data_IF_302657515482
#
_entry.id   IF_302657515482
#
_cell.length_a   1.000
_cell.length_b   1.000
_cell.length_c   1.000
_cell.angle_alpha   90.00
_cell.angle_beta   90.00
_cell.angle_gamma   90.00
#
_symmetry.space_group_name_H-M   'P 1'
#
loop_
_entity.id
_entity.type
_entity.pdbx_description
1 polymer ?
#
# COMPACT_ATOMS: atom_id res chain seq x y z
N UNK A 1 2.04 -21.28 12.91
CA UNK A 1 2.74 -21.66 12.97
C UNK A 1 2.98 -22.05 12.67
N UNK A 2 3.76 -21.64 12.92
CA UNK A 2 4.79 -21.95 12.54
C UNK A 2 5.55 -21.81 12.47
N UNK A 3 5.81 -21.69 13.20
CA UNK A 3 6.59 -21.48 13.17
C UNK A 3 7.57 -21.19 12.99
N UNK A 4 7.26 -21.57 13.33
CA UNK A 4 8.46 -21.99 13.22
C UNK A 4 9.12 -21.42 13.15
N UNK A 5 9.59 -21.85 12.85
CA UNK A 5 10.21 -21.69 12.94
C UNK A 5 10.63 -21.91 13.00
N UNK A 6 10.98 -22.55 12.99
CA UNK A 6 11.66 -22.29 13.45
C UNK A 6 13.12 -22.76 13.75
N UNK A 7 12.85 -22.16 13.78
CA UNK A 7 14.13 -22.29 13.81
C UNK A 7 15.19 -22.64 13.85
N UNK A 8 15.13 -23.14 13.80
CA UNK A 8 15.90 -23.72 13.99
C UNK A 8 17.33 -24.55 13.32
N UNK A 9 17.39 -23.61 13.38
CA UNK A 9 18.10 -24.08 12.07
C UNK A 9 19.52 -24.00 12.33
N UNK A 10 20.01 -23.46 10.72
CA UNK A 10 20.94 -22.88 10.21
C UNK A 10 20.88 -21.94 9.82
N UNK A 11 21.44 -20.77 10.48
CA UNK A 11 21.76 -19.79 10.00
C UNK A 11 21.47 -18.88 9.02
N UNK A 12 21.83 -20.23 7.64
CA UNK A 12 21.80 -19.43 6.12
C UNK A 12 20.13 -19.87 6.02
N UNK A 13 19.80 -20.87 6.87
CA UNK A 13 18.16 -21.39 6.56
C UNK A 13 17.77 -19.76 7.41
N UNK A 14 18.21 -19.44 8.18
CA UNK A 14 17.19 -18.17 8.79
C UNK A 14 17.16 -17.11 8.21
N UNK A 15 18.31 -16.87 7.32
CA UNK A 15 18.46 -15.64 6.38
C UNK A 15 17.40 -16.08 5.15
N UNK A 16 17.52 -16.93 4.82
CA UNK A 16 16.22 -17.54 3.30
C UNK A 16 15.19 -16.98 3.95
N UNK A 17 14.40 -18.04 5.53
CA UNK A 17 13.55 -17.63 6.07
C UNK A 17 12.65 -16.09 6.19
N UNK A 18 14.01 -15.43 6.64
CA UNK A 18 13.40 -14.10 6.79
C UNK A 18 12.88 -13.23 6.12
N UNK A 19 13.96 -13.92 4.53
CA UNK A 19 13.03 -12.52 3.10
C UNK A 19 11.72 -13.35 3.15
N UNK A 20 11.01 -14.31 3.68
CA UNK A 20 10.00 -14.77 3.06
C UNK A 20 8.76 -13.64 3.98
N UNK A 21 7.53 -13.45 2.68
CA UNK A 21 6.93 -12.52 3.40
C UNK A 21 5.89 -13.97 4.81
N UNK A 22 5.02 -13.23 5.51
CA UNK A 22 4.20 -13.58 5.85
C UNK A 22 3.07 -13.28 5.59
N UNK A 23 1.81 -14.13 5.24
CA UNK A 23 0.55 -13.54 4.63
C UNK A 23 0.10 -13.90 5.62
N UNK A 24 -0.91 -12.94 6.44
CA UNK A 24 -1.90 -12.12 7.37
C UNK A 24 -2.83 -11.66 7.62
N UNK A 25 -3.88 -12.40 8.09
CA UNK A 25 -5.37 -11.62 7.70
C UNK A 25 -5.27 -10.62 8.51
N UNK A 26 -5.37 -9.38 8.38
CA UNK A 26 -5.55 -7.61 9.18
C UNK A 26 -7.27 -7.83 8.68
N UNK A 27 -7.81 -8.48 8.28
CA UNK A 27 -8.93 -7.63 7.55
C UNK A 27 -10.01 -6.98 9.25
N UNK A 28 -10.58 -5.94 8.90
CA UNK A 28 -11.54 -5.09 9.61
C UNK A 28 -11.06 -5.13 11.22
N UNK A 29 -9.51 -5.10 11.14
CA UNK A 29 -9.14 -4.96 12.72
C UNK A 29 -8.26 -3.23 12.65
N UNK A 30 -9.11 -2.96 14.03
CA UNK A 30 -8.59 -1.56 14.58
C UNK A 30 -7.08 -1.35 14.44
N UNK A 31 -6.15 -1.00 13.63
CA UNK A 31 -4.75 -0.69 13.93
C UNK A 31 -4.29 0.57 13.53
N UNK A 32 -5.09 1.59 13.95
CA UNK A 32 -4.82 3.18 14.16
C UNK A 32 -3.53 3.34 14.89
N UNK A 33 -2.67 4.11 14.24
CA UNK A 33 -1.74 4.42 14.96
C UNK A 33 -0.35 3.14 15.15
N UNK A 34 -0.68 2.29 14.60
CA UNK A 34 0.02 0.90 14.72
C UNK A 34 1.09 1.57 13.79
N UNK A 35 2.41 0.85 14.38
CA UNK A 35 3.73 1.07 13.74
C UNK A 35 3.77 -0.81 13.03
N UNK A 36 3.66 -0.31 11.61
CA UNK A 36 4.37 -1.63 10.80
C UNK A 36 5.54 -1.27 9.78
N UNK A 37 6.18 -0.15 10.15
CA UNK A 37 7.48 0.39 9.85
C UNK A 37 8.31 -1.15 9.59
N UNK A 38 8.30 -0.92 8.36
CA UNK A 38 9.74 -2.01 7.60
C UNK A 38 9.18 -3.62 7.86
N UNK A 39 8.04 -3.71 7.21
CA UNK A 39 7.20 -4.99 7.59
C UNK A 39 7.00 -5.31 6.12
N UNK A 40 6.97 -6.92 6.29
CA UNK A 40 7.31 -7.57 5.16
C UNK A 40 5.73 -8.20 5.35
N UNK A 41 4.86 -8.04 4.19
CA UNK A 41 3.11 -8.17 3.97
C UNK A 41 3.13 -8.45 3.03
N UNK A 42 3.68 -9.03 2.29
CA UNK A 42 3.52 -9.42 0.69
C UNK A 42 2.39 -10.35 1.01
N UNK A 43 0.87 -9.82 0.14
CA UNK A 43 -0.18 -10.63 -0.17
C UNK A 43 -1.12 -10.72 1.32
N UNK A 44 -0.79 -10.13 2.39
CA UNK A 44 -1.90 -9.44 3.07
C UNK A 44 -3.02 -8.96 3.07
N UNK A 45 -3.84 -9.45 3.66
CA UNK A 45 -5.25 -8.79 4.00
C UNK A 45 -5.52 -7.96 4.67
N UNK A 46 -5.60 -6.44 4.05
CA UNK A 46 -6.13 -5.29 5.26
C UNK A 46 -7.58 -4.83 4.73
N UNK A 47 -8.51 -5.46 4.46
CA UNK A 47 -9.51 -5.46 3.53
C UNK A 47 -10.69 -4.31 5.03
N UNK A 48 -10.93 -3.75 4.69
CA UNK A 48 -11.35 -2.83 5.60
C UNK A 48 -10.68 -2.57 7.45
N UNK A 49 -9.78 -2.72 7.16
CA UNK A 49 -8.97 -2.08 8.37
C UNK A 49 -8.64 -0.79 8.61
N UNK A 50 -8.73 -0.55 9.56
CA UNK A 50 -8.39 0.60 10.09
C UNK A 50 -7.31 1.07 10.76
N UNK A 51 -6.31 1.84 9.76
CA UNK A 51 -5.11 1.88 9.60
C UNK A 51 -4.26 3.39 9.54
N UNK A 52 -5.77 4.23 10.44
CA UNK A 52 -5.41 6.00 10.27
C UNK A 52 -4.21 6.19 11.25
N UNK A 53 -3.78 6.86 10.91
CA UNK A 53 -2.40 7.28 11.04
C UNK A 53 -1.24 6.55 11.98
N UNK A 54 -1.54 5.67 10.62
CA UNK A 54 -0.38 4.22 11.14
C UNK A 54 0.79 4.40 10.51
N UNK A 55 2.11 3.55 10.76
CA UNK A 55 3.29 4.33 10.25
C UNK A 55 3.30 3.05 9.33
N UNK A 56 3.46 3.00 7.93
CA UNK A 56 3.45 1.63 6.85
C UNK A 56 5.12 2.29 6.56
N UNK A 57 5.71 2.79 6.88
CA UNK A 57 7.20 3.26 6.28
C UNK A 57 8.08 1.94 5.45
N UNK A 58 8.57 2.47 4.68
CA UNK A 58 9.57 1.49 4.61
C UNK A 58 9.39 -0.18 4.45
N UNK A 59 8.20 0.18 4.12
CA UNK A 59 7.74 -1.91 4.08
C UNK A 59 7.26 -2.19 3.13
N UNK A 60 7.18 -3.67 2.99
CA UNK A 60 6.49 -3.89 1.47
C UNK A 60 5.69 -5.07 1.70
N UNK A 61 4.32 -3.84 0.77
CA UNK A 61 3.05 -4.27 1.24
C UNK A 61 2.59 -4.45 -0.31
N UNK A 62 3.35 -5.23 -0.92
CA UNK A 62 2.96 -5.98 -2.68
C UNK A 62 2.00 -6.80 -2.36
N UNK A 63 1.13 -6.78 -3.39
CA UNK A 63 -0.06 -7.59 -3.26
C UNK A 63 -0.87 -7.77 -2.35
N UNK A 64 -0.90 -6.82 -1.59
CA UNK A 64 -2.36 -6.48 -0.71
C UNK A 64 -3.04 -6.29 -1.08
N UNK A 65 -4.16 -6.90 -0.25
CA UNK A 65 -5.47 -6.38 -0.44
C UNK A 65 -5.76 -4.84 0.74
N UNK A 66 -6.43 -3.76 0.23
CA UNK A 66 -6.79 -2.52 0.82
C UNK A 66 -7.56 -2.23 0.54
N UNK A 67 -8.62 -3.22 0.12
CA UNK A 67 -10.46 -2.26 -0.09
C UNK A 67 -10.66 -2.21 1.02
N UNK A 68 -11.53 -0.93 0.58
CA UNK A 68 -11.90 0.05 1.31
C UNK A 68 -11.57 0.04 3.08
N UNK A 69 -10.29 -0.15 2.89
CA UNK A 69 -9.51 0.29 4.10
C UNK A 69 -9.30 1.74 4.37
N UNK A 70 -9.19 2.20 5.58
CA UNK A 70 -9.58 3.60 6.51
C UNK A 70 -7.73 3.99 6.45
N UNK A 71 -7.01 4.81 5.85
CA UNK A 71 -5.61 5.25 5.61
C UNK A 71 -5.36 6.32 5.83
N UNK A 72 -6.53 7.52 6.60
CA UNK A 72 -6.34 8.59 7.21
C UNK A 72 -5.55 9.02 7.60
N UNK A 73 -4.54 10.24 7.22
CA UNK A 73 -3.26 10.41 7.79
C UNK A 73 -2.26 9.62 7.98
N UNK A 74 -2.09 8.32 7.54
CA UNK A 74 -1.33 7.26 7.12
C UNK A 74 -0.09 7.68 6.68
N UNK A 75 1.28 6.92 7.14
CA UNK A 75 2.36 7.52 6.65
C UNK A 75 2.91 6.12 5.54
N UNK A 76 2.99 6.58 4.14
CA UNK A 76 3.06 5.12 3.26
C UNK A 76 4.46 5.14 2.49
N UNK A 77 5.12 6.13 3.27
CA UNK A 77 6.44 6.74 2.60
C UNK A 77 7.32 5.46 2.32
N UNK A 78 8.05 5.44 1.30
CA UNK A 78 9.04 4.94 0.98
C UNK A 78 8.57 3.44 0.91
N UNK A 79 7.65 3.11 0.69
CA UNK A 79 6.94 1.88 0.77
C UNK A 79 6.81 1.12 -0.31
N UNK A 80 6.63 -0.38 -0.48
CA UNK A 80 6.36 -1.07 -2.19
C UNK A 80 4.69 -1.25 -2.09
N UNK A 81 4.04 -0.83 -2.97
CA UNK A 81 2.68 -1.32 -2.74
C UNK A 81 2.18 -1.67 -3.93
N UNK A 82 3.47 -2.29 -5.03
CA UNK A 82 3.00 -2.85 -6.42
C UNK A 82 2.37 -3.91 -6.19
N UNK A 83 1.12 -4.17 -7.32
CA UNK A 83 -0.13 -4.84 -7.35
C UNK A 83 -0.98 -5.04 -6.47
N UNK A 84 -1.25 -3.71 -5.60
CA UNK A 84 -2.14 -4.06 -4.18
C UNK A 84 -3.42 -3.13 -4.59
N UNK A 85 -4.13 -3.67 -4.28
CA UNK A 85 -5.57 -3.25 -4.28
C UNK A 85 -6.32 -2.25 -3.18
N UNK A 86 -6.69 -1.21 -3.84
CA UNK A 86 -7.16 0.06 -2.61
C UNK A 86 -8.57 0.36 -3.39
N UNK A 87 -9.24 -0.56 -4.02
CA UNK A 87 -10.62 0.16 -4.32
C UNK A 87 -11.47 0.73 -3.32
N UNK A 88 -12.22 1.28 -3.20
CA UNK A 88 -12.32 1.66 -2.21
C UNK A 88 -11.86 2.80 -0.66
N UNK A 89 -10.51 2.55 -0.80
CA UNK A 89 -9.90 3.12 1.03
C UNK A 89 -9.88 4.15 0.52
N UNK A 90 -9.65 4.63 1.83
CA UNK A 90 -9.72 6.35 2.55
C UNK A 90 -8.26 6.77 2.50
N UNK A 91 -7.30 7.59 1.60
CA UNK A 91 -6.51 7.75 1.92
C UNK A 91 -5.68 8.99 2.49
N UNK A 92 -7.61 9.73 2.80
CA UNK A 92 -6.94 10.83 2.60
C UNK A 92 -6.37 11.87 3.73
N UNK A 93 -5.06 12.69 3.06
CA UNK A 93 -4.19 13.01 4.09
C UNK A 93 -3.08 12.38 4.38
N UNK A 94 -2.89 11.55 3.45
CA UNK A 94 -1.99 10.28 3.80
C UNK A 94 -0.39 10.51 2.91
N UNK A 95 0.55 10.36 3.36
CA UNK A 95 1.94 10.54 2.67
C UNK A 95 2.24 9.53 2.21
N UNK A 96 2.34 9.73 1.02
CA UNK A 96 2.64 8.50 -0.16
C UNK A 96 4.30 8.95 -1.09
N UNK A 97 4.98 10.05 -0.62
CA UNK A 97 5.89 10.39 -0.95
C UNK A 97 6.87 8.99 -1.22
N UNK A 98 7.54 9.04 -2.48
CA UNK A 98 8.41 8.39 -2.64
C UNK A 98 8.42 6.42 -2.19
N UNK A 99 7.02 6.16 -2.61
CA UNK A 99 6.17 5.05 -2.80
C UNK A 99 5.96 4.50 -4.23
N UNK A 100 6.01 3.25 -4.48
CA UNK A 100 5.78 2.54 -5.38
C UNK A 100 4.41 2.40 -5.71
N UNK A 101 3.07 2.56 -6.51
CA UNK A 101 1.93 2.19 -6.45
C UNK A 101 1.57 1.73 -7.88
N UNK A 102 2.95 0.84 -8.29
CA UNK A 102 2.78 0.35 -9.79
C UNK A 102 1.90 -0.68 -9.89
N UNK A 103 0.84 -0.68 -11.14
CA UNK A 103 -0.36 -1.55 -11.26
C UNK A 103 -1.30 -1.61 -10.37
N UNK A 104 -1.06 -0.58 -9.39
CA UNK A 104 -2.51 -1.28 -8.43
C UNK A 104 -3.66 -0.83 -9.01
N UNK A 105 -5.01 -0.58 -8.17
CA UNK A 105 -6.00 -0.55 -8.30
C UNK A 105 -6.74 0.68 -7.55
N UNK A 106 -7.22 1.88 -8.14
CA UNK A 106 -7.77 2.91 -7.36
C UNK A 106 -9.27 3.23 -7.69
N UNK A 107 -10.19 2.20 -8.18
CA UNK A 107 -11.22 2.73 -8.50
C UNK A 107 -12.12 3.19 -7.23
N UNK A 108 -12.30 4.33 -7.20
CA UNK A 108 -13.24 4.68 -5.88
C UNK A 108 -13.08 4.89 -4.65
N UNK A 109 -11.38 5.00 -4.66
CA UNK A 109 -10.47 5.21 -3.43
C UNK A 109 -10.52 6.65 -3.55
N UNK A 110 -9.84 7.71 -2.30
CA UNK A 110 -10.26 8.97 -1.84
C UNK A 110 -8.80 9.36 -1.61
N UNK A 111 -8.14 10.02 -2.67
CA UNK A 111 -6.55 10.70 -2.06
C UNK A 111 -6.73 12.07 -2.27
N UNK A 112 -7.64 12.73 -1.55
CA UNK A 112 -7.90 14.51 -1.30
C UNK A 112 -6.63 14.43 -0.58
N UNK A 113 -5.98 15.36 -0.63
CA UNK A 113 -5.22 15.65 0.52
C UNK A 113 -3.56 14.94 0.78
N UNK A 114 -3.33 14.43 -0.24
CA UNK A 114 -2.23 13.06 -0.37
C UNK A 114 -1.06 13.78 -0.48
N UNK A 115 0.14 13.83 -0.47
CA UNK A 115 1.51 14.22 -0.59
C UNK A 115 1.65 12.98 -1.05
N UNK A 116 2.42 13.12 -2.89
CA UNK A 116 3.02 11.93 -3.09
C UNK A 116 4.07 12.47 -4.23
N UNK A 117 5.17 13.56 -3.56
CA UNK A 117 5.67 13.30 -4.08
C UNK A 117 6.96 12.42 -4.24
N UNK A 118 6.98 12.50 -5.84
CA UNK A 118 7.90 10.87 -6.02
C UNK A 118 7.36 9.98 -6.32
N UNK A 119 6.34 9.76 -6.06
CA UNK A 119 5.70 8.65 -5.67
C UNK A 119 5.65 7.57 -7.22
N UNK A 120 5.65 6.54 -7.64
CA UNK A 120 5.61 5.78 -8.46
C UNK A 120 4.05 5.45 -9.00
N UNK A 121 3.25 5.96 -9.99
CA UNK A 121 1.86 4.80 -10.11
C UNK A 121 1.75 4.28 -11.80
N UNK A 122 3.05 4.02 -12.36
CA UNK A 122 2.41 3.34 -13.66
C UNK A 122 2.17 2.19 -13.79
N UNK A 123 1.16 2.22 -14.82
CA UNK A 123 0.09 1.27 -14.87
C UNK A 123 -0.88 0.76 -13.41
N UNK A 124 -1.31 2.22 -12.64
CA UNK A 124 -2.07 1.86 -11.81
C UNK A 124 -3.61 2.96 -12.51
N UNK A 125 -4.53 3.41 -12.13
CA UNK A 125 -5.81 3.47 -12.43
C UNK A 125 -6.16 4.51 -11.58
N UNK A 126 -5.36 5.61 -11.44
CA UNK A 126 -5.56 6.44 -10.31
C UNK A 126 -6.72 7.45 -10.83
N UNK A 127 -6.61 7.62 -12.12
CA UNK A 127 -7.91 8.67 -12.57
C UNK A 127 -9.32 7.87 -12.31
N UNK A 128 -9.47 6.88 -11.58
CA UNK A 128 -10.74 6.18 -11.06
C UNK A 128 -10.97 7.03 -9.68
N UNK A 129 -9.72 7.51 -9.00
CA UNK A 129 -10.00 8.04 -7.62
C UNK A 129 -10.62 9.28 -7.51
N UNK A 130 -11.28 9.47 -6.28
CA UNK A 130 -11.13 11.17 -5.94
C UNK A 130 -10.29 11.73 -5.84
N UNK A 131 -10.33 12.91 -6.15
CA UNK A 131 -8.87 13.21 -5.62
C UNK A 131 -9.29 14.98 -5.79
N UNK A 132 -8.07 16.12 -5.73
CA UNK A 132 -8.16 17.14 -5.51
C UNK A 132 -7.69 17.48 -7.30
N UNK A 133 -8.00 18.55 -7.52
CA UNK A 133 -7.72 19.18 -8.88
C UNK A 133 -6.38 19.32 -8.99
N UNK A 134 -5.22 19.76 -8.66
CA UNK A 134 -3.93 19.84 -8.52
C UNK A 134 -3.24 18.78 -8.60
N UNK A 135 -3.84 17.86 -8.10
CA UNK A 135 -3.23 16.38 -7.99
C UNK A 135 -3.35 15.68 -9.34
N UNK A 136 -4.93 15.77 -9.85
CA UNK A 136 -5.20 15.45 -11.25
C UNK A 136 -4.74 15.67 -12.24
N UNK A 137 -4.01 17.25 -12.62
CA UNK A 137 -3.19 17.71 -13.52
C UNK A 137 -2.25 17.40 -13.09
N UNK A 138 -1.81 16.57 -11.56
CA UNK A 138 -0.31 16.91 -11.61
C UNK A 138 0.36 15.06 -12.39
N UNK A 139 -0.92 14.08 -12.41
CA UNK A 139 -0.99 12.56 -12.59
C UNK A 139 -1.32 12.71 -13.92
N UNK A 140 -2.09 13.40 -14.58
CA UNK A 140 -1.92 13.43 -15.52
C UNK A 140 -0.87 13.83 -16.66
N UNK A 141 -0.13 14.70 -16.47
CA UNK A 141 0.88 14.82 -16.76
C UNK A 141 2.23 13.95 -16.47
N UNK A 142 2.12 13.36 -16.10
CA UNK A 142 3.41 12.85 -15.73
C UNK A 142 3.00 11.27 -15.68
N UNK A 143 1.53 10.77 -15.63
CA UNK A 143 1.04 9.57 -15.86
C UNK A 143 0.11 9.46 -16.22
N UNK A 144 0.00 9.78 -17.70
CA UNK A 144 -1.39 9.52 -18.75
C UNK A 144 -1.97 8.14 -18.42
N UNK A 145 -3.17 8.67 -18.54
CA UNK A 145 -4.04 7.66 -18.35
C UNK A 145 -3.74 6.58 -19.61
N UNK A 146 -3.36 5.45 -19.86
CA UNK A 146 -3.37 4.97 -21.25
C UNK A 146 -4.52 4.58 -21.56
N UNK A 147 -4.07 4.58 -22.96
CA UNK A 147 -5.43 4.46 -23.86
C UNK A 147 -5.68 2.99 -24.27
N UNK A 148 -6.62 2.70 -24.25
CA UNK A 148 -5.69 1.48 -24.57
C UNK A 148 -6.79 0.61 -24.90
N UNK A 149 -6.46 0.19 -25.69
CA UNK A 149 -7.14 -0.04 -25.75
C UNK A 149 -7.55 -1.01 -26.09
N UNK A 150 -7.72 -0.95 -26.22
CA UNK A 150 -8.65 -2.03 -25.48
C UNK A 150 -9.49 -2.09 -25.66
#
# INVERSE_FOLDING_TARGET
MVMSGGGQGDPRDDETTAEEAVVVDFSFQNHTKSVLRKGRHTGSSFRRAILDEADLTEGDFTQCDFRRASLVEADLMKSAFDNSDFRGADLRKARLNLSNFKNCKFKGADLRGIRGKYAIWQGSDWWNAVMDDDLRKALAKKWPKEENEG
#
